data_IF_236994301946
#
_entry.id   IF_236994301946
#
_cell.length_a   1.000
_cell.length_b   1.000
_cell.length_c   1.000
_cell.angle_alpha   90.00
_cell.angle_beta   90.00
_cell.angle_gamma   90.00
#
_symmetry.space_group_name_H-M   'P 1'
#
loop_
_entity.id
_entity.type
_entity.pdbx_description
1 polymer ?
#
# COMPACT_ATOMS: atom_id res chain seq x y z
N UNK A 1 10.58 -6.29 17.66
CA UNK A 1 9.31 -6.59 16.89
C UNK A 1 8.83 -7.81 17.39
N UNK A 2 7.80 -8.54 17.75
CA UNK A 2 7.06 -9.74 17.97
C UNK A 2 7.41 -10.82 16.94
N UNK A 3 8.01 -12.03 16.78
CA UNK A 3 7.71 -12.81 16.11
C UNK A 3 6.23 -12.88 15.30
N UNK A 4 5.29 -12.61 16.32
CA UNK A 4 3.71 -12.73 15.88
C UNK A 4 3.49 -11.58 14.73
N UNK A 5 4.16 -10.67 14.57
CA UNK A 5 4.04 -9.40 13.41
C UNK A 5 4.20 -10.12 12.25
N UNK A 6 5.73 -10.23 11.99
CA UNK A 6 6.14 -10.80 10.51
C UNK A 6 5.25 -12.25 10.22
N UNK A 7 4.72 -13.25 11.06
CA UNK A 7 3.85 -14.30 10.71
C UNK A 7 2.73 -13.99 10.17
N UNK A 8 1.80 -12.59 11.16
CA UNK A 8 0.64 -12.40 10.68
C UNK A 8 0.59 -11.99 9.27
N UNK A 9 1.78 -10.90 8.67
CA UNK A 9 2.17 -10.27 7.57
C UNK A 9 1.95 -11.24 6.33
N UNK A 10 3.10 -12.37 6.77
CA UNK A 10 3.29 -13.56 5.82
C UNK A 10 2.03 -14.61 5.56
N UNK A 11 1.73 -14.43 6.75
CA UNK A 11 0.10 -15.00 6.30
C UNK A 11 -0.69 -14.71 5.37
N UNK A 12 -0.83 -13.25 5.87
CA UNK A 12 -1.73 -12.35 4.65
C UNK A 12 -1.27 -12.46 3.19
N UNK A 13 -0.37 -12.43 3.11
CA UNK A 13 0.84 -12.46 1.32
C UNK A 13 0.64 -13.83 1.03
N UNK A 14 0.68 -14.93 1.45
CA UNK A 14 0.30 -16.25 0.94
C UNK A 14 -1.18 -16.82 1.29
N UNK A 15 -2.26 -15.73 1.03
CA UNK A 15 -3.27 -15.99 1.30
C UNK A 15 -3.66 -17.21 2.02
N UNK A 16 -3.39 -17.13 3.41
CA UNK A 16 -3.42 -18.10 4.59
C UNK A 16 -4.34 -17.62 5.49
N UNK A 17 -4.50 -16.48 5.18
CA UNK A 17 -5.28 -15.45 6.07
C UNK A 17 -5.35 -14.12 5.36
N UNK A 18 -6.92 -13.53 5.61
CA UNK A 18 -7.57 -12.61 5.26
C UNK A 18 -7.31 -11.30 6.77
N UNK A 19 -6.77 -10.38 5.84
CA UNK A 19 -7.02 -9.17 6.85
C UNK A 19 -8.82 -8.65 6.80
N UNK A 20 -9.07 -8.70 7.75
CA UNK A 20 -10.86 -7.97 7.76
C UNK A 20 -10.64 -6.47 8.20
N UNK A 21 -11.29 -5.92 6.57
CA UNK A 21 -11.46 -4.35 7.00
C UNK A 21 -12.16 -4.20 8.27
N UNK A 22 -11.56 -2.97 9.01
CA UNK A 22 -12.31 -2.35 9.87
C UNK A 22 -12.69 -1.12 10.27
N UNK A 23 -13.83 -0.54 10.96
CA UNK A 23 -14.30 0.71 10.75
C UNK A 23 -13.02 1.87 11.71
N UNK A 24 -12.74 1.24 12.02
CA UNK A 24 -11.45 1.85 12.32
C UNK A 24 -9.76 1.98 12.06
N UNK A 25 -9.95 0.89 11.40
CA UNK A 25 -8.76 0.99 10.53
C UNK A 25 -7.67 1.83 9.58
N UNK A 26 -6.72 1.76 10.05
CA UNK A 26 -6.00 2.53 8.87
C UNK A 26 -5.40 2.14 7.28
N UNK A 27 -6.30 2.70 5.96
CA UNK A 27 -6.12 1.98 5.38
C UNK A 27 -5.40 2.33 4.14
N UNK A 28 -4.44 1.42 3.79
CA UNK A 28 -3.60 2.03 2.62
C UNK A 28 -4.15 1.17 1.36
N UNK A 29 -3.95 2.31 0.25
CA UNK A 29 -4.02 1.66 -1.20
C UNK A 29 -2.78 1.63 -1.78
N UNK A 30 -1.92 0.88 -2.41
CA UNK A 30 -0.67 0.57 -2.90
C UNK A 30 -0.89 0.32 -4.40
N UNK A 31 -0.34 0.96 -5.27
CA UNK A 31 0.02 0.13 -6.37
C UNK A 31 1.38 0.36 -7.26
N UNK A 32 2.06 -0.84 -7.56
CA UNK A 32 3.29 -1.39 -7.70
C UNK A 32 3.09 -1.69 -9.29
N UNK A 33 3.29 -0.97 -10.27
CA UNK A 33 3.48 -1.76 -11.38
C UNK A 33 5.14 -1.83 -11.96
N UNK A 34 4.86 -2.77 -12.87
CA UNK A 34 6.28 -2.83 -13.79
C UNK A 34 6.22 -2.63 -15.10
N UNK A 35 6.33 -1.38 -16.01
CA UNK A 35 6.04 -0.89 -16.90
C UNK A 35 6.29 -1.54 -18.06
N UNK A 36 7.51 -2.59 -18.31
CA UNK A 36 8.28 -3.20 -19.17
C UNK A 36 7.46 -4.62 -19.27
N UNK A 37 6.99 -5.25 -18.17
CA UNK A 37 6.17 -6.43 -18.33
C UNK A 37 4.98 -6.87 -18.13
N UNK A 38 4.15 -5.64 -17.76
CA UNK A 38 2.87 -4.66 -17.68
C UNK A 38 2.26 -6.05 -16.42
N UNK A 39 3.25 -6.09 -15.72
CA UNK A 39 3.17 -7.06 -14.01
C UNK A 39 2.66 -5.95 -12.87
N UNK A 40 1.55 -5.77 -12.61
CA UNK A 40 0.89 -4.64 -11.72
C UNK A 40 0.31 -5.74 -10.43
N UNK A 41 1.08 -5.22 -9.32
CA UNK A 41 0.22 -5.35 -8.17
C UNK A 41 -0.22 -4.34 -7.69
N UNK A 42 -1.95 -4.59 -7.22
CA UNK A 42 -2.73 -2.73 -6.35
C UNK A 42 -3.54 -4.05 -5.37
N UNK A 43 -3.14 -3.40 -4.48
CA UNK A 43 -4.04 -3.88 -2.73
C UNK A 43 -4.82 -2.63 -2.33
N UNK A 44 -5.48 -2.86 -1.31
CA UNK A 44 -6.48 -2.40 -0.08
C UNK A 44 -6.16 -3.08 1.05
N UNK A 45 -4.97 -2.40 2.11
CA UNK A 45 -4.62 -3.50 3.51
C UNK A 45 -5.01 -2.27 4.34
N UNK A 46 -5.87 -3.21 5.24
CA UNK A 46 -6.63 -2.64 6.65
C UNK A 46 -5.14 -3.26 7.44
N UNK A 47 -4.95 -1.31 8.13
CA UNK A 47 -3.95 -1.73 9.12
C UNK A 47 -4.74 -1.55 10.41
N UNK A 48 -4.87 -2.48 11.38
CA UNK A 48 -5.94 -1.78 12.44
C UNK A 48 -5.25 -1.17 13.77
N UNK A 49 -4.28 -1.56 13.69
CA UNK A 49 -3.06 -0.59 14.64
C UNK A 49 -2.27 0.41 13.63
N UNK A 50 -1.83 1.67 14.26
CA UNK A 50 -0.56 2.29 13.81
C UNK A 50 0.48 1.22 13.90
N UNK A 51 0.78 0.99 14.63
CA UNK A 51 1.97 -0.36 14.94
C UNK A 51 1.78 -1.46 13.97
N UNK A 52 0.83 -2.20 13.10
CA UNK A 52 0.58 -2.76 12.39
C UNK A 52 0.83 -1.60 10.74
N UNK A 53 -0.11 -0.82 11.21
CA UNK A 53 0.62 0.31 9.57
C UNK A 53 2.56 0.81 9.54
N UNK A 54 3.01 1.12 10.69
CA UNK A 54 4.47 0.58 10.57
C UNK A 54 5.19 -0.65 10.07
N UNK A 55 4.68 -1.87 10.40
CA UNK A 55 5.22 -3.08 10.65
C UNK A 55 4.92 -3.14 9.21
N UNK A 56 3.71 -2.69 8.19
CA UNK A 56 3.00 -2.84 7.19
C UNK A 56 4.36 -2.34 6.39
N UNK A 57 4.27 -1.10 6.17
CA UNK A 57 5.34 0.05 5.65
C UNK A 57 7.15 -0.38 5.73
N UNK A 58 7.54 -0.76 6.65
CA UNK A 58 8.79 -0.93 6.86
C UNK A 58 8.98 -2.74 6.12
N UNK A 59 8.01 -3.21 6.48
CA UNK A 59 8.65 -5.10 6.34
C UNK A 59 7.89 -5.64 5.35
N UNK A 60 7.02 -4.74 4.36
CA UNK A 60 6.00 -5.13 2.91
C UNK A 60 6.23 -4.28 2.05
N UNK A 61 5.84 -2.98 2.17
CA UNK A 61 5.89 -2.22 1.23
C UNK A 61 7.41 -1.57 0.85
N UNK A 62 7.77 -1.18 2.15
CA UNK A 62 9.41 -0.47 1.41
C UNK A 62 10.12 -1.50 0.34
N UNK A 63 10.15 -2.57 1.42
CA UNK A 63 11.12 -4.40 0.53
C UNK A 63 10.60 -4.31 -0.87
N UNK A 64 8.99 -4.15 -0.83
CA UNK A 64 8.50 -4.68 -1.81
C UNK A 64 9.02 -3.55 -3.27
N UNK A 65 8.46 -2.08 -2.97
CA UNK A 65 8.61 -1.30 -3.85
C UNK A 65 10.39 -1.64 -3.96
N UNK A 66 11.58 -1.62 -3.20
CA UNK A 66 12.73 -1.54 -3.64
C UNK A 66 13.89 -2.57 -4.30
N UNK A 67 13.06 -3.80 -3.93
CA UNK A 67 13.67 -4.91 -4.37
C UNK A 67 13.12 -4.91 -5.79
N UNK A 68 11.43 -4.46 -6.22
CA UNK A 68 11.11 -4.69 -7.70
C UNK A 68 11.98 -3.48 -8.54
N UNK A 69 12.18 -2.25 -8.08
CA UNK A 69 13.01 -1.40 -8.01
C UNK A 69 14.38 -1.58 -8.92
N UNK A 70 14.59 -2.65 -8.29
CA UNK A 70 16.47 -3.22 -8.85
C UNK A 70 16.31 -4.10 -9.94
N UNK A 71 15.31 -5.64 -8.84
CA UNK A 71 15.61 -6.71 -9.09
C UNK A 71 14.63 -7.16 -10.13
N UNK A 72 13.21 -6.90 -9.75
CA UNK A 72 12.01 -6.91 -10.03
C UNK A 72 11.73 -6.44 -11.39
N UNK A 73 12.02 -5.33 -11.94
CA UNK A 73 12.27 -4.56 -13.43
C UNK A 73 13.69 -5.85 -14.44
N UNK A 74 14.18 -6.30 -13.93
CA UNK A 74 15.49 -7.08 -14.84
C UNK A 74 14.57 -8.33 -15.30
N UNK A 75 13.87 -8.94 -14.01
CA UNK A 75 13.21 -10.38 -14.36
C UNK A 75 11.97 -10.08 -14.82
N UNK A 76 11.09 -9.00 -15.03
CA UNK A 76 9.82 -8.57 -15.55
C UNK A 76 8.86 -8.92 -14.62
N UNK A 77 9.22 -9.11 -12.83
CA UNK A 77 8.08 -9.02 -11.78
C UNK A 77 7.98 -7.75 -10.95
N UNK A 78 7.16 -7.87 -10.47
CA UNK A 78 6.83 -7.39 -9.22
C UNK A 78 7.02 -8.15 -7.96
N UNK A 79 7.91 -7.65 -7.31
CA UNK A 79 8.65 -8.51 -5.92
C UNK A 79 7.19 -7.98 -4.99
N UNK A 80 6.56 -8.73 -4.14
CA UNK A 80 5.74 -8.40 -2.86
C UNK A 80 6.16 -9.88 -2.24
N UNK A 81 6.40 -9.44 -0.97
CA UNK A 81 6.96 -10.49 0.22
C UNK A 81 6.97 -9.72 1.53
N UNK A 82 7.07 -10.09 2.75
CA UNK A 82 7.63 -9.97 4.21
C UNK A 82 9.16 -10.10 4.15
N UNK A 83 9.84 -8.96 4.02
CA UNK A 83 11.06 -8.98 4.03
C UNK A 83 12.03 -8.17 5.49
N UNK A 84 12.71 -8.81 6.35
CA UNK A 84 12.70 -7.96 7.32
C UNK A 84 14.20 -7.10 7.14
N UNK A 85 14.94 -6.11 7.54
CA UNK A 85 15.52 -5.14 7.59
C UNK A 85 16.68 -5.62 6.53
N UNK A 86 17.55 -6.52 7.62
CA UNK A 86 18.94 -7.52 7.19
C UNK A 86 18.67 -8.51 5.91
N UNK A 87 17.44 -8.92 5.51
CA UNK A 87 16.82 -9.45 4.93
C UNK A 87 16.62 -9.17 3.09
N UNK A 88 16.35 -7.60 3.16
CA UNK A 88 16.15 -7.02 2.08
C UNK A 88 17.51 -6.21 1.88
N UNK A 89 18.31 -6.04 2.79
CA UNK A 89 19.83 -5.59 2.65
C UNK A 89 20.13 -7.21 1.48
N UNK A 90 20.35 -7.95 2.55
CA UNK A 90 21.29 -9.06 1.83
C UNK A 90 20.77 -9.38 0.30
N UNK A 91 19.21 -9.35 0.57
CA UNK A 91 18.65 -9.36 -0.98
C UNK A 91 19.01 -8.37 -2.38
N UNK A 92 19.34 -7.25 -1.61
CA UNK A 92 19.75 -6.18 -2.52
C UNK A 92 21.21 -6.51 -2.81
N UNK A 93 21.98 -6.43 -1.82
CA UNK A 93 23.79 -7.02 -2.00
C UNK A 93 23.85 -7.83 -2.74
N UNK A 94 23.31 -9.29 -2.71
CA UNK A 94 23.75 -9.96 -3.43
C UNK A 94 22.97 -10.36 -4.96
N UNK A 95 22.23 -9.32 -5.14
CA UNK A 95 22.10 -8.91 -6.89
C UNK A 95 23.18 -8.52 -7.41
N UNK A 96 24.06 -8.51 -6.66
CA UNK A 96 25.12 -8.05 -7.65
C UNK A 96 25.46 -6.98 -8.78
N UNK A 97 23.92 -6.19 -8.69
CA UNK A 97 23.78 -5.15 -9.97
C UNK A 97 24.34 -4.09 -10.20
N UNK A 98 24.66 -3.19 -11.19
CA UNK A 98 25.62 -1.65 -10.98
C UNK A 98 23.95 -0.81 -10.38
N UNK A 99 24.43 -0.54 -9.33
CA UNK A 99 23.23 0.30 -8.26
C UNK A 99 23.01 0.34 -7.48
N UNK A 100 23.12 -1.16 -7.08
CA UNK A 100 22.66 -1.83 -5.56
C UNK A 100 22.92 -0.81 -4.32
N UNK A 101 24.23 -0.41 -4.42
CA UNK A 101 24.66 0.17 -3.49
C UNK A 101 23.86 1.15 -3.19
N UNK A 102 23.36 2.58 -4.25
CA UNK A 102 22.31 3.53 -4.02
C UNK A 102 21.13 2.83 -3.44
N UNK A 103 20.48 2.09 -4.07
CA UNK A 103 19.44 0.80 -3.42
C UNK A 103 19.12 1.00 -2.04
N UNK A 104 20.35 0.43 -1.68
CA UNK A 104 20.79 0.01 -0.10
C UNK A 104 20.71 1.34 0.54
N UNK A 105 21.18 2.76 0.21
CA UNK A 105 20.92 3.93 0.58
C UNK A 105 20.19 3.75 0.85
N UNK A 106 18.80 4.44 -0.36
CA UNK A 106 17.59 4.71 -0.49
C UNK A 106 16.70 3.94 0.45
N UNK A 107 17.09 2.74 0.44
CA UNK A 107 16.27 1.29 1.60
C UNK A 107 16.19 2.12 2.92
N UNK A 108 18.06 2.39 3.38
CA UNK A 108 18.05 2.58 4.72
C UNK A 108 17.76 3.95 5.29
N UNK A 109 17.73 4.85 4.25
CA UNK A 109 17.07 6.37 4.42
C UNK A 109 15.90 5.95 4.85
N UNK A 110 14.86 5.37 3.95
CA UNK A 110 13.44 4.97 3.86
C UNK A 110 12.94 4.46 5.32
N UNK A 111 13.49 3.62 5.58
CA UNK A 111 13.61 2.66 6.91
C UNK A 111 13.52 3.77 7.76
N UNK A 112 14.62 4.34 8.40
CA UNK A 112 14.68 5.60 9.37
C UNK A 112 13.89 6.18 8.83
N UNK A 113 13.29 7.07 8.37
CA UNK A 113 12.42 7.58 8.57
C UNK A 113 10.91 7.20 8.98
N UNK A 114 10.92 6.20 8.41
CA UNK A 114 9.73 5.49 9.21
C UNK A 114 10.00 5.26 10.52
N UNK A 115 11.26 4.26 10.95
CA UNK A 115 11.46 4.34 12.75
C UNK A 115 11.42 5.60 13.04
N UNK A 116 12.03 6.35 13.01
CA UNK A 116 11.81 7.58 13.60
C UNK A 116 10.23 8.32 13.49
N UNK A 117 9.24 8.22 12.83
CA UNK A 117 8.00 8.20 12.55
C UNK A 117 7.35 7.53 14.09
N UNK A 118 7.61 6.04 13.80
CA UNK A 118 7.29 5.35 14.82
C UNK A 118 7.65 5.64 16.40
N UNK A 119 8.98 6.10 16.66
CA UNK A 119 9.31 6.07 18.10
C UNK A 119 9.06 7.29 18.65
N UNK A 120 8.18 8.56 18.04
CA UNK A 120 8.01 9.52 18.46
C UNK A 120 6.49 9.74 18.06
N UNK A 121 5.54 8.47 17.57
CA UNK A 121 3.88 8.58 17.80
C UNK A 121 3.60 9.62 16.66
N UNK A 122 4.04 9.92 15.65
CA UNK A 122 3.71 10.52 14.67
C UNK A 122 2.34 10.70 14.03
N UNK A 123 1.96 11.66 13.56
CA UNK A 123 0.44 12.09 12.99
C UNK A 123 0.21 11.97 11.78
N UNK A 124 -0.72 10.87 11.21
CA UNK A 124 -1.14 10.69 10.30
C UNK A 124 -0.26 11.04 9.07
N UNK A 125 -0.74 12.50 8.82
CA UNK A 125 0.00 13.63 8.10
C UNK A 125 1.48 13.25 7.71
N UNK A 126 2.04 13.02 9.02
CA UNK A 126 3.69 13.12 8.40
C UNK A 126 3.96 11.78 8.01
N UNK A 127 3.30 10.93 8.08
CA UNK A 127 2.93 9.18 7.78
C UNK A 127 2.63 9.50 6.07
N UNK A 128 1.77 10.41 5.69
CA UNK A 128 1.47 10.45 4.68
C UNK A 128 2.65 11.27 3.83
N UNK A 129 3.15 12.56 3.96
CA UNK A 129 4.57 12.84 3.71
C UNK A 129 5.34 12.11 3.40
N UNK A 130 6.04 11.27 4.10
CA UNK A 130 6.98 10.05 3.97
C UNK A 130 6.36 8.86 2.62
N UNK A 131 5.65 9.15 2.71
CA UNK A 131 4.64 7.89 1.79
C UNK A 131 4.83 8.13 -0.13
N UNK A 132 4.32 9.62 0.38
CA UNK A 132 4.46 10.67 -0.72
C UNK A 132 5.78 10.49 -1.52
N UNK A 133 6.70 10.91 -0.30
CA UNK A 133 8.25 11.01 -0.79
C UNK A 133 8.55 10.03 -1.78
N UNK A 134 8.45 8.47 -0.71
CA UNK A 134 8.99 7.20 -1.52
C UNK A 134 8.57 6.92 -2.60
N UNK A 135 6.88 7.27 -3.24
CA UNK A 135 6.28 7.33 -4.12
C UNK A 135 7.40 8.07 -5.55
N UNK A 136 7.45 9.52 -5.08
CA UNK A 136 7.83 10.59 -5.72
C UNK A 136 9.65 10.07 -6.22
N UNK A 137 9.94 9.20 -5.20
CA UNK A 137 11.58 9.00 -5.54
C UNK A 137 11.47 7.64 -6.33
N UNK A 138 10.56 6.73 -6.89
CA UNK A 138 10.59 6.10 -7.96
C UNK A 138 10.46 6.58 -9.31
N UNK A 139 11.15 6.85 -10.32
CA UNK A 139 11.06 7.35 -11.41
C UNK A 139 10.40 6.15 -12.61
N UNK A 140 8.73 6.54 -12.41
CA UNK A 140 8.51 5.82 -13.57
C UNK A 140 9.24 5.74 -14.79
N UNK A 141 9.64 6.34 -15.59
CA UNK A 141 10.56 6.13 -16.75
C UNK A 141 11.50 5.78 -16.78
N UNK A 142 11.98 4.76 -15.47
CA UNK A 142 12.70 3.83 -15.48
C UNK A 142 12.37 2.48 -15.22
N UNK A 143 10.95 2.40 -15.30
CA UNK A 143 10.24 0.90 -15.38
C UNK A 143 9.47 0.23 -14.49
N UNK A 144 9.51 1.53 -13.54
CA UNK A 144 8.44 1.31 -12.10
C UNK A 144 7.34 2.06 -11.63
N UNK A 145 6.33 2.01 -11.54
CA UNK A 145 5.18 2.60 -11.24
C UNK A 145 5.12 2.73 -9.89
N UNK A 146 4.86 4.23 -8.90
CA UNK A 146 4.47 3.01 -7.97
C UNK A 146 3.53 4.23 -7.20
N UNK A 147 2.50 4.05 -6.72
CA UNK A 147 1.60 4.89 -6.04
C UNK A 147 1.24 4.31 -4.84
N UNK A 148 1.16 5.05 -3.69
CA UNK A 148 0.62 4.77 -2.32
C UNK A 148 -0.18 5.96 -1.73
N UNK A 149 -1.44 5.59 -1.09
CA UNK A 149 -2.67 6.58 -1.02
C UNK A 149 -2.71 5.81 0.46
N UNK A 150 -2.35 6.91 1.77
CA UNK A 150 -2.74 6.33 2.88
C UNK A 150 -4.19 6.95 3.61
N UNK A 151 -5.31 6.20 4.04
CA UNK A 151 -6.59 6.50 4.91
C UNK A 151 -6.49 6.35 6.34
N UNK A 152 -7.26 7.78 6.78
CA UNK A 152 -7.20 7.70 8.17
C UNK A 152 -8.37 6.18 8.50
N UNK A 153 -9.38 6.19 7.84
CA UNK A 153 -9.90 4.89 7.72
C UNK A 153 -10.86 4.67 6.41
N UNK A 154 -11.95 4.03 6.38
CA UNK A 154 -12.98 3.04 5.61
C UNK A 154 -13.38 4.77 5.24
N UNK A 155 -14.41 5.12 5.92
CA UNK A 155 -15.20 6.09 5.37
C UNK A 155 -14.63 7.47 4.86
N UNK A 156 -13.12 7.52 5.12
CA UNK A 156 -12.26 8.14 4.01
C UNK A 156 -11.78 8.11 3.01
N UNK A 157 -12.47 6.58 2.67
CA UNK A 157 -11.78 6.17 1.30
C UNK A 157 -12.44 6.56 0.40
N UNK A 158 -14.13 6.45 0.70
CA UNK A 158 -15.17 6.80 -0.09
C UNK A 158 -15.15 8.12 -0.89
N UNK A 159 -15.58 9.09 0.54
CA UNK A 159 -15.03 10.46 0.13
C UNK A 159 -14.30 10.98 -0.69
N UNK A 160 -12.73 10.19 -0.60
CA UNK A 160 -11.37 10.27 -1.57
C UNK A 160 -11.43 9.65 -2.73
N UNK A 161 -12.10 8.60 -2.84
CA UNK A 161 -12.56 8.13 -3.98
C UNK A 161 -13.38 9.40 -4.94
N UNK A 162 -14.44 9.61 -4.98
CA UNK A 162 -15.29 10.61 -5.45
C UNK A 162 -14.98 11.38 -5.44
N UNK A 163 -13.79 12.32 -4.90
CA UNK A 163 -13.35 13.15 -5.51
C UNK A 163 -11.95 13.02 -6.08
N UNK A 164 -11.21 12.03 -6.14
CA UNK A 164 -10.46 11.73 -7.49
C UNK A 164 -10.88 11.75 -8.45
N UNK A 165 -11.98 11.05 -8.94
CA UNK A 165 -12.46 10.75 -9.61
C UNK A 165 -13.68 11.79 -10.44
N UNK A 166 -13.84 12.89 -9.92
CA UNK A 166 -14.49 14.18 -10.00
C UNK A 166 -13.19 15.57 -10.40
N UNK A 167 -12.39 14.93 -9.60
CA UNK A 167 -10.75 15.90 -10.28
C UNK A 167 -10.51 15.35 -11.52
N UNK A 168 -10.79 14.24 -12.08
CA UNK A 168 -10.58 13.84 -13.40
C UNK A 168 -11.59 13.72 -14.56
N UNK A 169 -12.69 14.24 -14.16
CA UNK A 169 -13.91 14.30 -15.14
C UNK A 169 -14.38 13.00 -15.05
N UNK A 170 -14.29 12.00 -14.77
CA UNK A 170 -14.42 10.85 -14.61
C UNK A 170 -15.39 10.05 -13.86
N UNK A 171 -16.35 10.76 -13.03
CA UNK A 171 -17.43 10.55 -12.13
C UNK A 171 -18.01 9.47 -12.87
N UNK A 172 -18.68 9.09 -14.07
CA UNK A 172 -19.77 8.06 -14.85
C UNK A 172 -19.17 6.80 -14.69
N UNK A 173 -17.56 6.79 -14.89
CA UNK A 173 -17.15 5.70 -14.90
C UNK A 173 -16.80 4.88 -13.32
N UNK A 174 -16.58 5.93 -12.60
CA UNK A 174 -16.77 5.54 -10.89
C UNK A 174 -18.33 4.87 -10.71
N UNK A 175 -18.94 5.46 -10.76
CA UNK A 175 -20.64 5.23 -11.05
C UNK A 175 -20.78 3.62 -11.56
N UNK A 176 -20.27 3.27 -13.38
CA UNK A 176 -20.56 2.58 -13.42
C UNK A 176 -19.67 0.90 -13.35
N UNK A 177 -18.70 1.49 -12.91
CA UNK A 177 -17.69 0.46 -12.09
C UNK A 177 -18.62 0.24 -10.61
N UNK A 178 -18.67 0.65 -9.73
CA UNK A 178 -19.57 0.67 -8.53
C UNK A 178 -20.57 0.24 -8.58
N UNK A 179 -21.68 0.81 -9.74
CA UNK A 179 -23.24 0.28 -9.81
C UNK A 179 -23.86 0.82 -8.83
N UNK A 180 -23.77 2.19 -8.22
CA UNK A 180 -24.27 3.14 -7.35
C UNK A 180 -23.92 4.30 -7.69
N UNK A 181 -24.82 5.04 -7.62
CA UNK A 181 -24.46 7.00 -7.73
C UNK A 181 -23.51 7.43 -6.89
N UNK A 182 -22.57 8.48 -6.88
CA UNK A 182 -21.81 9.24 -6.44
C UNK A 182 -22.16 9.03 -4.49
N UNK A 183 -24.22 8.89 -4.58
CA UNK A 183 -24.15 9.91 -3.33
C UNK A 183 -24.80 8.41 -2.60
N UNK A 184 -24.89 7.07 -3.22
CA UNK A 184 -25.03 6.19 -2.91
C UNK A 184 -23.27 5.54 -2.23
N UNK A 185 -22.93 5.38 -3.21
CA UNK A 185 -21.42 5.81 -2.81
C UNK A 185 -20.94 6.21 -1.38
N UNK A 186 -21.21 7.35 -0.96
CA UNK A 186 -20.86 8.33 -0.04
C UNK A 186 -22.08 7.89 0.97
N UNK A 187 -22.97 7.73 0.95
CA UNK A 187 -24.26 6.87 2.16
C UNK A 187 -23.27 5.76 2.39
N UNK A 188 -22.70 4.17 1.19
CA UNK A 188 -22.38 3.44 1.91
C UNK A 188 -20.89 3.53 2.67
N UNK A 189 -19.94 4.25 2.57
CA UNK A 189 -19.04 4.44 3.32
C UNK A 189 -19.39 5.42 4.80
N UNK A 190 -20.36 6.23 4.76
CA UNK A 190 -20.43 6.80 6.20
C UNK A 190 -21.01 6.02 6.90
N UNK A 191 -21.96 4.92 6.20
CA UNK A 191 -23.16 4.22 7.83
C UNK A 191 -22.24 2.97 7.50
N UNK A 192 -21.07 2.70 7.13
CA UNK A 192 -20.38 1.43 7.26
C UNK A 192 -20.33 0.95 9.10
N UNK A 193 -20.41 2.17 9.67
CA UNK A 193 -19.82 2.01 11.35
C UNK A 193 -21.14 1.40 11.97
N UNK A 194 -22.35 1.62 11.44
CA UNK A 194 -23.65 0.82 11.58
C UNK A 194 -24.11 -0.67 11.08
N UNK A 195 -22.67 -0.62 10.24
CA UNK A 195 -23.26 -2.03 8.84
C UNK A 195 -21.99 -2.88 8.90
N UNK A 196 -21.94 -4.13 9.88
CA UNK A 196 -20.97 -5.03 9.88
C UNK A 196 -21.29 -5.74 8.19
N UNK A 197 -22.55 -5.79 8.05
CA UNK A 197 -22.69 -6.85 6.70
C UNK A 197 -21.98 -5.67 5.12
N UNK A 198 -22.25 -4.20 5.59
CA UNK A 198 -21.21 -3.97 3.91
C UNK A 198 -20.46 -3.53 4.21
N UNK A 199 -19.71 -3.57 5.55
CA UNK A 199 -17.77 -3.69 5.92
C UNK A 199 -17.41 -4.75 4.79
N UNK A 200 -17.58 -5.81 4.80
CA UNK A 200 -17.48 -7.34 4.06
C UNK A 200 -17.60 -7.10 2.86
N UNK A 201 -18.93 -6.23 2.16
CA UNK A 201 -19.10 -6.42 1.15
C UNK A 201 -18.12 -4.92 0.21
N UNK A 202 -17.76 -4.28 0.97
CA UNK A 202 -16.88 -3.00 0.65
C UNK A 202 -15.43 -3.60 0.22
N UNK A 203 -14.96 -4.80 1.31
CA UNK A 203 -13.45 -5.17 1.14
C UNK A 203 -13.26 -5.89 -0.25
N UNK A 204 -14.47 -6.87 -0.35
CA UNK A 204 -14.91 -7.26 -1.56
C UNK A 204 -14.85 -5.88 -3.12
N UNK A 205 -15.43 -5.02 -2.73
CA UNK A 205 -15.75 -3.69 -3.57
C UNK A 205 -14.32 -3.60 -3.97
N UNK A 206 -13.82 -3.43 -3.35
CA UNK A 206 -12.26 -2.25 -2.99
C UNK A 206 -11.22 -3.44 -4.01
N UNK A 207 -11.36 -4.83 -3.71
CA UNK A 207 -10.10 -5.76 -4.36
C UNK A 207 -10.80 -5.82 -5.26
N UNK A 208 -12.06 -6.30 -5.81
CA UNK A 208 -12.95 -6.66 -7.10
C UNK A 208 -12.98 -5.73 -8.40
N UNK A 209 -13.45 -4.70 -7.65
CA UNK A 209 -14.14 -4.16 -8.44
C UNK A 209 -13.32 -2.36 -9.08
N UNK A 210 -12.56 -1.54 -7.84
CA UNK A 210 -11.60 -0.86 -7.93
C UNK A 210 -10.26 -1.40 -8.00
N UNK A 211 -10.01 -2.84 -8.72
CA UNK A 211 -8.53 -3.22 -9.05
C UNK A 211 -8.46 -2.78 -10.49
#
# INVERSE_FOLDING_TARGET
MSVNQIAYWRNWINNRQDIPMTEDGYIIRYIIANQYSNTWVKRWVCCTTQKNLYAFIKYVLLPSIIISKNMGLKDGEVYIDVCEYNETLGILEHAGQEGYEKAVEDYVRWFEEVDNLEEKDAALSEIIEVLSKVSSEIDFRKGLFVEINLYEDISFVGRSLIKEYEEDDMVEDLEDMMGLSCKEIEDLFDDIRDNKFMLRRISTLLNERLY
#
